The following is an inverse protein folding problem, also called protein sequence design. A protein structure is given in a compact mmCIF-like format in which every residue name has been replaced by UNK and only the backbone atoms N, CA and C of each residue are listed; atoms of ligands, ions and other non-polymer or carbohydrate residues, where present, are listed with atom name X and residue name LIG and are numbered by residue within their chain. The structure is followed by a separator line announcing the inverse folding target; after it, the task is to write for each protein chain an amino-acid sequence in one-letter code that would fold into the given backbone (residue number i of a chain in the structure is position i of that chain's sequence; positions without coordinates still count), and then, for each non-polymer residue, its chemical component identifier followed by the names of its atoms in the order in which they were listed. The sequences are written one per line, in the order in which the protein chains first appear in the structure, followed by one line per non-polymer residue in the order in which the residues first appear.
data_IF_220212554405
#
_entry.id   IF_220212554405
#
_cell.length_a   1.000
_cell.length_b   1.000
_cell.length_c   1.000
_cell.angle_alpha   90.00
_cell.angle_beta   90.00
_cell.angle_gamma   90.00
#
_symmetry.space_group_name_H-M   'P 1'
#
loop_
_entity.id
_entity.type
_entity.pdbx_description
1 polymer ?
#
# COMPACT_ATOMS: atom_id res chain seq x y z
N UNK A 1 32.90 23.79 -3.00
CA UNK A 1 32.74 24.97 -2.67
C UNK A 1 32.33 25.32 -3.93
N UNK A 2 31.60 25.78 -4.83
CA UNK A 2 30.85 27.11 -4.06
C UNK A 2 29.46 26.59 -5.43
N UNK A 3 28.16 26.41 -4.25
CA UNK A 3 26.94 26.20 -4.48
C UNK A 3 26.14 26.34 -3.86
N UNK A 4 25.80 27.30 -2.49
CA UNK A 4 25.37 27.03 -1.01
C UNK A 4 24.41 28.44 -0.75
N UNK A 5 24.95 29.67 -1.70
CA UNK A 5 24.80 31.15 -0.46
C UNK A 5 23.66 31.83 -1.74
N UNK A 6 22.68 31.54 -2.38
CA UNK A 6 22.07 32.71 -3.27
C UNK A 6 20.76 31.94 -2.57
N UNK A 7 20.46 31.87 -1.68
CA UNK A 7 18.77 31.79 -1.41
C UNK A 7 18.23 32.87 -0.27
N UNK A 8 18.60 33.90 1.07
CA UNK A 8 18.36 34.42 1.56
C UNK A 8 18.01 35.61 1.66
N UNK A 9 18.05 36.09 0.09
CA UNK A 9 17.69 37.96 -0.22
C UNK A 9 16.24 37.67 -0.63
N UNK A 10 15.80 36.68 -0.89
CA UNK A 10 13.48 36.63 -1.31
C UNK A 10 13.09 36.83 -0.08
N UNK A 11 12.68 37.34 1.11
CA UNK A 11 11.74 37.22 1.88
C UNK A 11 10.31 37.81 1.73
N UNK A 12 9.99 36.69 0.73
CA UNK A 12 8.41 36.27 0.79
C UNK A 12 8.34 35.00 0.09
N UNK A 13 9.03 34.09 0.66
CA UNK A 13 8.60 32.52 0.78
C UNK A 13 7.81 32.13 1.96
N UNK A 14 6.89 32.28 2.35
CA UNK A 14 5.99 32.01 3.52
C UNK A 14 6.44 30.42 3.89
N UNK A 15 7.07 30.46 5.33
CA UNK A 15 6.97 29.46 6.01
C UNK A 15 7.11 28.05 6.07
N UNK A 16 5.47 28.53 5.57
CA UNK A 16 4.51 27.08 5.06
C UNK A 16 4.91 26.61 3.63
N UNK A 17 5.19 27.35 2.72
CA UNK A 17 6.00 26.96 1.60
C UNK A 17 7.53 26.19 1.67
N UNK A 18 8.69 26.90 2.46
CA UNK A 18 9.46 25.95 2.28
C UNK A 18 9.43 24.94 3.14
N UNK A 19 8.78 24.19 3.99
CA UNK A 19 8.03 23.22 4.76
C UNK A 19 7.22 22.70 3.48
N UNK A 20 6.40 22.77 2.70
CA UNK A 20 5.97 22.09 1.43
C UNK A 20 6.59 21.55 0.90
N UNK A 21 7.39 22.23 0.09
CA UNK A 21 8.62 21.99 -0.67
C UNK A 21 9.51 21.07 -0.10
N UNK A 22 9.74 20.70 1.12
CA UNK A 22 11.45 19.84 1.74
C UNK A 22 9.68 18.69 2.01
N UNK A 23 8.56 19.02 1.90
CA UNK A 23 8.12 17.55 2.13
C UNK A 23 7.93 17.30 0.40
N UNK A 24 7.51 17.48 -0.51
CA UNK A 24 7.31 17.14 -1.60
C UNK A 24 8.40 16.68 -2.25
N UNK A 25 9.76 17.34 -2.17
CA UNK A 25 11.38 16.42 -2.65
C UNK A 25 11.35 15.08 -1.61
N UNK A 26 11.02 15.09 -0.56
CA UNK A 26 10.86 13.71 0.41
C UNK A 26 9.99 12.58 -0.24
N UNK A 27 8.63 13.62 -0.67
CA UNK A 27 7.77 12.52 -1.44
C UNK A 27 8.85 11.70 -2.66
N UNK A 28 9.21 12.21 -3.87
CA UNK A 28 9.76 12.64 -4.76
C UNK A 28 11.03 11.55 -4.49
N UNK A 29 12.05 11.80 -3.75
CA UNK A 29 12.67 10.88 -3.42
C UNK A 29 12.75 9.03 -2.82
N UNK A 30 11.02 9.25 -1.86
CA UNK A 30 10.38 7.97 -1.53
C UNK A 30 10.12 7.15 -2.95
N UNK A 31 9.46 7.87 -3.41
CA UNK A 31 8.74 7.69 -4.95
C UNK A 31 9.99 6.96 -6.09
N UNK A 32 11.07 7.37 -5.94
CA UNK A 32 12.49 7.30 -6.44
C UNK A 32 13.17 6.16 -6.54
N UNK A 33 12.87 5.68 -4.97
CA UNK A 33 13.57 4.71 -4.40
C UNK A 33 12.95 3.58 -4.33
N UNK A 34 11.89 3.56 -4.53
CA UNK A 34 10.66 2.88 -5.22
C UNK A 34 10.75 1.63 -6.22
N UNK A 35 11.17 2.31 -7.35
CA UNK A 35 10.59 2.29 -8.54
C UNK A 35 12.00 1.52 -8.93
N UNK A 36 13.10 1.44 -8.28
CA UNK A 36 14.02 0.30 -9.37
C UNK A 36 14.09 -0.69 -9.26
N UNK A 37 14.55 -1.08 -10.76
CA UNK A 37 14.48 -2.53 -11.28
C UNK A 37 14.83 -3.64 -10.73
N UNK A 38 14.75 -4.34 -9.84
CA UNK A 38 15.53 -5.40 -9.63
C UNK A 38 15.66 -6.68 -10.26
N UNK A 39 16.20 -7.66 -10.95
CA UNK A 39 16.44 -9.05 -11.11
C UNK A 39 16.80 -10.17 -10.20
N UNK A 40 16.02 -11.13 -10.52
CA UNK A 40 16.12 -12.38 -9.74
C UNK A 40 16.19 -13.45 -10.79
N UNK A 41 16.49 -14.74 -10.12
CA UNK A 41 16.92 -15.87 -10.78
C UNK A 41 15.66 -16.71 -10.25
N UNK A 42 14.47 -17.35 -10.98
CA UNK A 42 14.23 -18.26 -9.96
C UNK A 42 15.15 -19.51 -9.79
N UNK A 43 14.79 -20.01 -8.26
CA UNK A 43 14.71 -21.20 -8.31
C UNK A 43 14.06 -22.90 -9.18
N UNK A 44 15.29 -23.49 -8.42
CA UNK A 44 14.56 -24.96 -9.40
C UNK A 44 13.69 -25.86 -9.19
N UNK A 45 12.61 -24.80 -8.20
CA UNK A 45 10.93 -25.44 -8.06
C UNK A 45 10.53 -24.00 -8.00
N UNK A 46 10.85 -22.76 -9.23
CA UNK A 46 10.05 -21.99 -9.80
C UNK A 46 9.47 -21.26 -8.91
N UNK A 47 9.88 -20.95 -7.45
CA UNK A 47 10.02 -19.99 -6.19
C UNK A 47 10.89 -18.84 -6.55
N UNK A 48 10.57 -17.35 -5.89
CA UNK A 48 11.25 -16.50 -6.06
C UNK A 48 11.64 -16.03 -4.47
N UNK A 49 12.57 -15.46 -4.15
CA UNK A 49 12.81 -14.50 -2.63
C UNK A 49 12.94 -13.51 -2.97
N UNK A 50 12.29 -13.01 -1.94
CA UNK A 50 11.63 -11.08 -2.17
C UNK A 50 12.64 -10.43 -1.27
N UNK A 51 13.57 -9.81 -1.69
CA UNK A 51 14.61 -8.82 -0.76
C UNK A 51 14.12 -8.52 0.45
N UNK A 52 14.56 -8.55 1.27
CA UNK A 52 14.75 -7.85 2.76
C UNK A 52 14.10 -6.44 2.55
N UNK A 53 14.86 -5.44 1.85
CA UNK A 53 14.09 -4.10 1.29
C UNK A 53 12.55 -3.84 1.14
N UNK A 54 12.34 -4.80 0.12
CA UNK A 54 10.94 -4.75 -0.30
C UNK A 54 9.98 -5.08 0.95
N UNK A 55 10.46 -6.31 1.74
CA UNK A 55 9.77 -6.55 2.76
C UNK A 55 9.88 -5.53 3.73
N UNK A 56 10.71 -4.94 3.84
CA UNK A 56 10.80 -3.84 5.43
C UNK A 56 9.92 -2.34 5.09
N UNK A 57 9.63 -2.13 3.58
CA UNK A 57 9.11 -1.36 2.91
C UNK A 57 7.69 -1.06 2.93
N UNK A 58 7.39 -2.82 2.99
CA UNK A 58 5.97 -2.80 2.60
C UNK A 58 5.31 -3.95 3.85
N UNK A 59 6.23 -3.88 4.76
CA UNK A 59 6.04 -4.36 6.28
C UNK A 59 5.38 -5.70 6.20
N UNK A 60 5.87 -6.54 5.24
CA UNK A 60 5.18 -7.99 5.11
C UNK A 60 6.39 -8.87 6.12
N UNK A 61 5.37 -9.25 6.87
CA UNK A 61 5.64 -10.63 8.10
C UNK A 61 5.87 -11.74 7.08
N UNK A 62 7.00 -12.57 7.93
CA UNK A 62 7.15 -14.42 7.50
C UNK A 62 5.53 -14.66 7.43
N UNK A 63 5.28 -15.65 6.65
CA UNK A 63 3.97 -16.37 6.78
C UNK A 63 2.39 -15.14 5.99
N UNK A 64 2.89 -14.31 5.61
CA UNK A 64 1.92 -13.39 5.29
C UNK A 64 1.13 -13.68 3.83
N UNK A 65 -0.27 -13.97 4.04
CA UNK A 65 -0.98 -14.57 3.28
C UNK A 65 -0.73 -13.04 1.97
N UNK A 66 -0.61 -13.82 0.58
CA UNK A 66 -0.63 -12.61 -0.72
C UNK A 66 -1.78 -13.35 -1.51
N UNK A 67 -2.09 -12.57 -2.47
CA UNK A 67 -2.75 -12.42 -3.69
C UNK A 67 -2.12 -12.58 -5.08
N UNK A 68 -2.41 -13.39 -5.61
CA UNK A 68 -1.73 -13.20 -6.85
C UNK A 68 -2.53 -13.46 -8.24
N UNK A 69 -2.27 -11.92 -8.90
CA UNK A 69 -2.96 -11.75 -10.15
C UNK A 69 -2.18 -11.64 -11.33
N UNK A 70 -2.67 -12.45 -12.28
CA UNK A 70 -2.03 -12.69 -13.53
C UNK A 70 -2.39 -11.52 -14.49
N UNK A 71 -2.12 -10.75 -15.34
CA UNK A 71 -2.59 -9.61 -15.98
C UNK A 71 -2.82 -10.53 -17.32
N UNK A 72 -3.75 -9.38 -18.45
CA UNK A 72 -3.57 -10.17 -19.52
C UNK A 72 -2.10 -10.41 -20.46
N UNK A 73 -1.33 -8.57 -19.60
CA UNK A 73 0.13 -8.75 -20.56
C UNK A 73 1.08 -9.91 -20.28
N UNK A 74 0.97 -10.75 -19.43
CA UNK A 74 2.11 -11.56 -18.74
C UNK A 74 2.47 -11.19 -17.62
N UNK A 75 1.77 -10.35 -16.76
CA UNK A 75 2.69 -9.65 -16.08
C UNK A 75 1.51 -9.99 -14.24
N UNK A 76 2.78 -10.91 -13.30
CA UNK A 76 2.25 -11.52 -12.01
C UNK A 76 2.13 -9.93 -11.01
N UNK A 77 0.97 -9.74 -10.55
CA UNK A 77 0.50 -8.53 -9.62
C UNK A 77 0.41 -9.63 -8.35
N UNK A 78 1.28 -9.28 -7.23
CA UNK A 78 1.45 -9.72 -5.91
C UNK A 78 0.71 -8.52 -5.22
N UNK A 79 -0.44 -8.48 -4.51
CA UNK A 79 -0.88 -7.53 -3.52
C UNK A 79 -0.78 -8.33 -1.96
N UNK A 80 -0.83 -7.69 -0.57
CA UNK A 80 -1.10 -7.93 0.53
C UNK A 80 -2.40 -8.68 0.66
N UNK A 81 -2.88 -9.58 0.86
CA UNK A 81 -3.98 -10.58 0.99
C UNK A 81 -4.95 -9.51 2.31
N UNK A 82 -5.95 -8.82 2.08
CA UNK A 82 -7.00 -8.36 3.21
C UNK A 82 -8.26 -9.47 3.19
N UNK A 83 -8.20 -9.45 4.33
CA UNK A 83 -9.43 -9.86 5.18
C UNK A 83 -10.64 -9.94 4.04
N UNK A 84 -11.53 -10.37 3.41
CA UNK A 84 -12.81 -10.56 3.43
C UNK A 84 -13.38 -10.60 3.94
N UNK A 85 -14.87 -9.73 4.02
CA UNK A 85 -15.67 -9.89 4.66
C UNK A 85 -16.68 -11.04 4.74
N UNK A 86 -16.84 -12.06 6.06
CA UNK A 86 -17.54 -13.85 6.21
C UNK A 86 -19.12 -13.70 5.10
N UNK A 87 -19.37 -12.44 5.47
CA UNK A 87 -20.82 -12.09 4.80
C UNK A 87 -20.87 -11.82 3.67
N UNK A 88 -20.49 -10.63 3.18
CA UNK A 88 -20.58 -10.09 2.05
C UNK A 88 -19.25 -10.55 0.97
N UNK A 89 -18.48 -11.24 1.14
CA UNK A 89 -17.10 -10.78 0.65
C UNK A 89 -16.33 -9.63 -0.06
N UNK A 90 -17.29 -8.33 0.69
CA UNK A 90 -16.69 -7.07 0.48
C UNK A 90 -15.36 -6.74 0.86
N UNK A 91 -14.02 -6.28 0.80
CA UNK A 91 -12.84 -5.56 1.08
C UNK A 91 -13.02 -4.11 1.78
N UNK A 92 -13.98 -3.65 1.50
CA UNK A 92 -14.38 -2.30 1.99
C UNK A 92 -13.79 -1.90 3.28
N UNK A 93 -12.91 -1.55 4.20
CA UNK A 93 -13.32 -1.19 5.55
C UNK A 93 -14.03 -2.59 6.64
N UNK A 94 -12.98 -4.15 6.18
CA UNK A 94 -12.91 -4.58 7.04
C UNK A 94 -11.97 -4.74 8.23
N UNK A 95 -12.50 -5.21 9.04
CA UNK A 95 -12.12 -5.30 10.51
C UNK A 95 -11.74 -6.82 11.10
N UNK A 96 -10.58 -7.25 11.92
CA UNK A 96 -10.87 -8.69 12.14
C UNK A 96 -11.47 -8.72 13.47
N UNK A 97 -12.44 -9.09 13.52
CA UNK A 97 -12.97 -9.38 14.64
C UNK A 97 -12.74 -10.74 15.07
N UNK A 98 -11.89 -11.67 16.02
CA UNK A 98 -11.93 -12.92 16.29
C UNK A 98 -11.46 -13.84 15.98
N UNK A 99 -10.54 -13.58 14.78
CA UNK A 99 -9.92 -13.92 13.77
C UNK A 99 -10.86 -14.22 12.46
N UNK A 100 -12.19 -13.64 12.21
CA UNK A 100 -12.60 -13.14 11.18
C UNK A 100 -12.84 -11.84 10.80
N UNK A 101 -12.40 -11.81 9.18
CA UNK A 101 -12.77 -10.38 8.81
C UNK A 101 -14.26 -10.23 8.30
N UNK A 102 -14.54 -8.93 9.24
CA UNK A 102 -16.62 -8.39 9.28
C UNK A 102 -15.72 -7.06 8.51
N UNK A 103 -16.55 -6.48 7.26
CA UNK A 103 -16.92 -5.19 6.77
C UNK A 103 -17.45 -4.10 8.06
N UNK A 104 -17.55 -2.90 8.15
CA UNK A 104 -18.59 -2.04 8.45
C UNK A 104 -19.93 -2.29 8.44
N UNK A 105 -20.15 -2.58 7.16
CA UNK A 105 -21.71 -2.91 6.68
C UNK A 105 -22.27 -3.78 7.40
N UNK A 106 -21.74 -5.09 7.06
CA UNK A 106 -22.22 -6.40 7.86
C UNK A 106 -21.88 -6.27 9.63
N UNK A 107 -21.48 -4.92 10.18
CA UNK A 107 -21.03 -5.06 11.74
C UNK A 107 -22.58 -4.48 11.94
N UNK A 108 -22.67 -3.42 11.28
CA UNK A 108 -24.32 -2.41 11.36
C UNK A 108 -25.25 -3.27 10.97
N UNK A 109 -25.38 -4.68 10.24
CA UNK A 109 -26.59 -5.04 9.99
C UNK A 109 -26.43 -6.27 11.55
N UNK A 110 -25.68 -6.51 11.72
CA UNK A 110 -25.47 -7.57 12.81
C UNK A 110 -26.21 -6.84 14.17
N UNK A 111 -25.82 -5.55 14.14
CA UNK A 111 -25.85 -4.87 15.68
C UNK A 111 -27.27 -4.40 15.37
N UNK A 112 -28.23 -4.53 14.55
CA UNK A 112 -30.29 -4.60 14.48
C UNK A 112 -30.19 -3.19 13.86
N UNK A 113 -29.06 -2.19 12.75
CA UNK A 113 -29.63 -0.85 12.34
C UNK A 113 -29.51 -1.41 10.77
N UNK A 114 -30.71 -1.55 10.32
CA UNK A 114 -30.74 -2.12 8.60
C UNK A 114 -29.68 -0.96 7.74
N UNK A 115 -28.96 -1.06 7.55
CA UNK A 115 -28.56 -0.70 5.93
C UNK A 115 -28.03 -1.75 5.34
N UNK A 116 -29.61 -1.88 3.82
CA UNK A 116 -29.33 -2.70 2.54
C UNK A 116 -28.25 -2.13 1.80
N UNK A 117 -27.25 -3.00 1.95
CA UNK A 117 -25.84 -3.01 0.52
C UNK A 117 -26.47 -3.89 -0.36
N UNK A 118 -27.75 -3.89 -1.21
CA UNK A 118 -27.92 -4.66 -2.07
C UNK A 118 -26.52 -4.61 -3.35
N UNK A 119 -26.19 -6.15 -3.97
CA UNK A 119 -24.93 -6.07 -4.06
C UNK A 119 -25.75 -6.36 -5.78
N UNK A 120 -25.48 -5.58 -7.00
CA UNK A 120 -25.63 -5.34 -8.25
C UNK A 120 -24.94 -6.78 -8.92
N UNK A 121 -26.14 -6.82 -9.70
CA UNK A 121 -25.94 -8.39 -10.61
C UNK A 121 -24.53 -8.53 -11.18
#
# INVERSE_FOLDING_TARGET
MVFSERWERAGLLSWKMVRKWKYLLLQERKEKKMAEKMYKRLNKRGGMSIPASVRREMGWEPEDAMELEVTKDNQLIMKQYQPRCVFCGEMDGVVTISGKGICRSCIVIAAGKGAASEPER
#
